data_IF_211114563104
#
_entry.id   IF_211114563104
#
_cell.length_a   1.000
_cell.length_b   1.000
_cell.length_c   1.000
_cell.angle_alpha   90.00
_cell.angle_beta   90.00
_cell.angle_gamma   90.00
#
_symmetry.space_group_name_H-M   'P 1'
#
loop_
_entity.id
_entity.type
_entity.pdbx_description
1 polymer ?
#
# COMPACT_ATOMS: atom_id res chain seq x y z
N UNK A 1 -15.59 -9.53 12.73
CA UNK A 1 -15.85 -9.55 11.20
C UNK A 1 -16.14 -8.74 10.49
N UNK A 2 -16.49 -8.14 9.54
CA UNK A 2 -17.36 -7.89 8.42
C UNK A 2 -17.80 -8.11 7.87
N UNK A 3 -18.92 -8.64 8.32
CA UNK A 3 -20.43 -9.32 7.43
C UNK A 3 -21.13 -8.70 5.90
N UNK A 4 -21.00 -9.03 5.23
CA UNK A 4 -21.47 -8.62 3.70
C UNK A 4 -22.56 -9.47 2.44
N UNK A 5 -23.34 -9.49 2.82
CA UNK A 5 -23.08 -10.42 1.61
C UNK A 5 -22.61 -10.44 0.18
N UNK A 6 -21.90 -9.57 -0.48
CA UNK A 6 -20.96 -9.44 -1.33
C UNK A 6 -19.65 -9.73 -0.59
N UNK A 7 -19.40 -9.71 0.18
CA UNK A 7 -18.13 -10.20 0.62
C UNK A 7 -18.01 -11.24 1.14
N UNK A 8 -17.01 -11.94 0.12
CA UNK A 8 -15.90 -13.58 0.08
C UNK A 8 -14.80 -13.33 0.81
N UNK A 9 -14.41 -14.01 1.77
CA UNK A 9 -13.32 -14.41 2.75
C UNK A 9 -12.45 -15.45 2.72
N UNK A 10 -11.02 -15.27 2.09
CA UNK A 10 -10.54 -16.28 1.83
C UNK A 10 -9.46 -16.38 3.21
N UNK A 11 -9.18 -17.27 4.05
CA UNK A 11 -7.81 -17.42 4.65
C UNK A 11 -6.99 -17.68 3.89
N UNK A 12 -5.84 -17.43 3.55
CA UNK A 12 -4.74 -17.70 2.49
C UNK A 12 -3.77 -17.83 3.53
N UNK A 13 -2.75 -19.07 2.87
CA UNK A 13 -1.71 -19.31 3.65
C UNK A 13 -0.53 -18.82 2.22
N UNK A 14 0.38 -17.73 2.55
CA UNK A 14 1.16 -17.04 1.37
C UNK A 14 2.31 -17.91 1.26
N UNK A 15 2.30 -19.47 2.19
CA UNK A 15 3.49 -20.45 1.01
C UNK A 15 2.68 -20.95 -0.30
N UNK A 16 1.69 -20.99 -0.22
CA UNK A 16 0.25 -21.33 -1.36
C UNK A 16 -0.35 -20.41 -1.64
N UNK A 17 0.35 -19.40 -2.48
CA UNK A 17 -0.82 -18.76 -3.44
C UNK A 17 -1.29 -18.92 -4.55
N UNK A 18 -0.77 -19.56 -4.71
CA UNK A 18 -1.48 -20.21 -6.39
C UNK A 18 -2.84 -21.19 -5.87
N UNK A 19 -2.83 -22.06 -5.19
CA UNK A 19 -4.15 -23.00 -4.53
C UNK A 19 -5.51 -21.85 -4.48
N UNK A 20 -5.71 -21.06 -3.67
CA UNK A 20 -6.44 -19.98 -3.89
C UNK A 20 -6.76 -18.55 -5.09
N UNK A 21 -5.78 -18.19 -5.30
CA UNK A 21 -5.28 -17.11 -6.39
C UNK A 21 -5.79 -17.56 -7.43
N UNK A 22 -5.17 -18.84 -8.25
CA UNK A 22 -5.74 -18.77 -9.60
C UNK A 22 -7.27 -19.48 -9.72
N UNK A 23 -8.33 -19.65 -8.39
CA UNK A 23 -9.75 -19.60 -8.86
C UNK A 23 -10.26 -18.10 -8.37
N UNK A 24 -9.70 -17.31 -8.24
CA UNK A 24 -9.80 -16.13 -8.15
C UNK A 24 -9.66 -15.45 -9.09
N UNK A 25 -11.29 -14.88 -9.60
CA UNK A 25 -11.16 -13.79 -10.91
C UNK A 25 -11.30 -12.36 -10.49
N UNK A 26 -10.84 -11.41 -10.49
CA UNK A 26 -10.85 -10.01 -10.61
C UNK A 26 -10.75 -9.09 -10.99
N UNK A 27 -11.11 -7.42 -11.38
CA UNK A 27 -10.82 -6.76 -12.30
C UNK A 27 -9.41 -5.93 -11.77
N UNK A 28 -9.81 -5.48 -10.14
CA UNK A 28 -9.37 -4.93 -9.63
C UNK A 28 -9.14 -5.52 -8.49
N UNK A 29 -7.49 -5.39 -8.03
CA UNK A 29 -7.02 -5.74 -7.46
C UNK A 29 -5.98 -4.73 -6.58
N UNK A 30 -7.07 -4.53 -5.22
CA UNK A 30 -6.57 -4.04 -3.72
C UNK A 30 -5.30 -4.27 -2.95
N UNK A 31 -4.21 -4.01 -3.25
CA UNK A 31 -2.94 -4.59 -2.51
C UNK A 31 -2.36 -3.48 -1.77
N UNK A 32 -2.89 -4.24 -0.06
CA UNK A 32 -2.58 -3.12 1.50
C UNK A 32 -1.51 -4.03 2.01
N UNK A 33 -0.51 -4.93 1.82
CA UNK A 33 0.07 -5.90 2.30
C UNK A 33 1.65 -4.90 3.09
N UNK A 34 1.59 -5.02 3.91
CA UNK A 34 3.25 -4.28 4.43
C UNK A 34 3.24 -5.01 5.78
N UNK A 35 4.58 -4.83 6.69
CA UNK A 35 4.46 -5.14 7.49
C UNK A 35 6.13 -3.89 8.53
N UNK A 36 6.45 -4.22 9.22
CA UNK A 36 7.35 -3.43 9.90
C UNK A 36 8.77 -4.18 10.19
N UNK A 37 9.86 -3.67 9.74
CA UNK A 37 11.14 -4.06 10.27
C UNK A 37 11.29 -4.83 11.42
N UNK A 38 10.31 -4.23 12.69
CA UNK A 38 10.45 -4.82 13.81
C UNK A 38 9.68 -6.15 13.54
N UNK A 39 8.56 -5.90 13.34
CA UNK A 39 7.55 -6.92 13.25
C UNK A 39 7.89 -8.07 12.27
N UNK A 40 8.34 -8.04 11.58
CA UNK A 40 9.07 -9.04 10.46
C UNK A 40 10.14 -9.84 11.03
N UNK A 41 11.21 -9.18 12.13
CA UNK A 41 12.35 -9.54 13.44
C UNK A 41 13.93 -9.78 12.24
N UNK A 42 13.52 -9.81 10.91
CA UNK A 42 14.70 -9.84 9.85
C UNK A 42 14.46 -9.26 8.68
N UNK A 43 15.18 -8.96 7.85
CA UNK A 43 15.53 -8.13 6.18
C UNK A 43 14.32 -9.08 5.40
N UNK A 44 14.89 -10.26 5.61
CA UNK A 44 14.12 -11.52 4.65
C UNK A 44 12.74 -11.65 4.61
N UNK A 45 12.44 -11.94 6.02
CA UNK A 45 11.31 -11.51 6.41
C UNK A 45 10.09 -10.66 5.46
N UNK A 46 10.97 -8.95 6.17
CA UNK A 46 10.22 -8.02 5.69
C UNK A 46 9.68 -7.79 4.12
N UNK A 47 11.42 -8.42 3.30
CA UNK A 47 10.95 -8.43 2.04
C UNK A 47 10.18 -9.73 1.72
N UNK A 48 10.16 -10.93 2.00
CA UNK A 48 8.96 -11.76 1.61
C UNK A 48 7.66 -10.95 1.78
N UNK A 49 7.13 -10.12 3.08
CA UNK A 49 5.85 -9.55 3.17
C UNK A 49 5.81 -8.55 2.28
N UNK A 50 6.71 -7.65 2.10
CA UNK A 50 6.83 -5.75 1.49
C UNK A 50 7.19 -6.01 0.12
N UNK A 51 7.67 -7.12 -0.61
CA UNK A 51 8.39 -7.42 -1.91
C UNK A 51 7.82 -8.75 -2.55
N UNK A 52 8.11 -9.84 -2.04
CA UNK A 52 7.79 -11.34 -3.06
C UNK A 52 6.31 -11.41 -2.61
N UNK A 53 5.73 -11.13 -1.85
CA UNK A 53 4.20 -11.59 -1.63
C UNK A 53 3.52 -11.04 -2.72
N UNK A 54 3.55 -9.42 -2.83
CA UNK A 54 2.90 -8.83 -3.73
C UNK A 54 3.29 -8.86 -5.08
N UNK A 55 4.00 -9.34 -5.37
CA UNK A 55 4.68 -9.43 -6.62
C UNK A 55 4.18 -10.68 -7.04
N UNK A 56 4.01 -11.67 -6.41
CA UNK A 56 3.72 -12.65 -6.81
C UNK A 56 2.37 -12.89 -6.62
N UNK A 57 1.30 -12.12 -5.95
CA UNK A 57 -0.03 -11.86 -5.96
C UNK A 57 -0.70 -10.77 -7.59
N UNK A 58 0.27 -10.31 -7.53
CA UNK A 58 0.12 -9.27 -8.80
C UNK A 58 0.49 -10.52 -10.29
N UNK A 59 1.39 -10.79 -10.17
CA UNK A 59 1.64 -11.61 -11.42
C UNK A 59 0.61 -12.77 -11.48
N UNK A 60 -0.15 -13.61 -10.14
CA UNK A 60 -1.04 -14.71 -10.17
C UNK A 60 -2.58 -13.71 -10.78
N UNK A 61 -2.83 -12.67 -10.33
CA UNK A 61 -3.92 -11.94 -10.42
C UNK A 61 -3.81 -10.94 -11.83
N UNK A 62 -2.95 -10.94 -12.36
CA UNK A 62 -2.88 -10.38 -14.10
C UNK A 62 -3.20 -11.59 -14.99
N UNK A 63 -2.60 -12.96 -14.41
CA UNK A 63 -2.77 -13.96 -15.63
C UNK A 63 -4.03 -14.56 -15.75
N UNK A 64 -4.65 -13.88 -14.31
CA UNK A 64 -6.31 -14.49 -14.48
C UNK A 64 -6.99 -13.20 -15.33
N UNK A 65 -6.74 -12.33 -15.55
CA UNK A 65 -7.14 -11.10 -16.42
C UNK A 65 -7.51 -9.92 -15.70
N UNK A 66 -7.06 -9.90 -14.21
CA UNK A 66 -7.23 -8.23 -13.90
C UNK A 66 -6.29 -7.58 -14.37
N UNK A 67 -7.16 -6.06 -15.10
CA UNK A 67 -6.92 -5.06 -15.53
C UNK A 67 -6.11 -4.00 -14.87
N UNK A 68 -6.73 -3.99 -13.74
CA UNK A 68 -5.88 -3.01 -12.73
C UNK A 68 -5.46 -3.36 -11.31
N UNK A 69 -4.23 -2.78 -11.31
CA UNK A 69 -3.53 -3.28 -9.33
C UNK A 69 -2.99 -1.89 -9.01
N UNK A 70 -3.72 -2.04 -7.64
CA UNK A 70 -3.32 -0.54 -7.00
C UNK A 70 -2.87 -0.93 -5.63
N UNK A 71 -1.38 -0.85 -5.51
CA UNK A 71 -0.88 -0.70 -4.13
C UNK A 71 -0.65 0.11 -3.11
N UNK A 72 -0.09 -0.13 -2.23
CA UNK A 72 0.14 0.72 -0.94
C UNK A 72 1.55 0.51 -0.93
N UNK A 73 2.17 1.69 -0.65
CA UNK A 73 4.02 1.50 -0.53
C UNK A 73 4.19 2.65 0.59
N UNK A 74 4.91 3.67 0.13
CA UNK A 74 5.18 4.59 1.58
C UNK A 74 5.45 5.83 0.85
N UNK A 75 6.08 7.24 1.15
CA UNK A 75 6.11 8.21 0.77
C UNK A 75 8.02 7.86 0.83
N UNK A 76 8.54 8.22 0.28
CA UNK A 76 10.34 7.97 0.14
C UNK A 76 10.61 6.57 -0.35
N UNK A 77 9.44 5.89 -1.30
CA UNK A 77 9.66 4.74 -2.26
C UNK A 77 10.60 4.76 -3.06
N UNK A 78 11.72 4.21 -3.01
CA UNK A 78 12.73 4.27 -3.97
C UNK A 78 14.24 3.43 -4.20
N UNK A 79 14.05 2.51 -5.86
CA UNK A 79 14.74 1.50 -5.69
C UNK A 79 16.10 1.77 -6.12
N UNK A 80 16.71 3.20 -5.67
CA UNK A 80 18.04 3.65 -5.51
C UNK A 80 18.21 3.94 -3.96
N UNK A 81 17.20 3.73 -3.32
CA UNK A 81 17.58 4.31 -2.02
C UNK A 81 18.43 3.29 -1.05
N UNK A 82 19.67 3.98 -0.30
CA UNK A 82 20.45 3.64 0.56
C UNK A 82 19.85 2.88 2.04
N UNK A 83 18.89 3.09 2.11
CA UNK A 83 17.51 3.67 3.81
C UNK A 83 16.97 1.84 3.12
N UNK A 84 17.06 0.56 3.30
CA UNK A 84 16.48 -0.84 2.97
C UNK A 84 15.05 -0.70 2.68
N UNK A 85 14.22 0.35 4.03
CA UNK A 85 13.03 0.01 4.04
C UNK A 85 12.57 0.50 2.47
N UNK A 86 13.04 1.90 2.45
CA UNK A 86 12.59 3.24 0.93
C UNK A 86 13.33 1.68 -0.55
N UNK A 87 14.26 1.10 -0.03
CA UNK A 87 14.90 0.57 -1.54
C UNK A 87 13.34 -0.65 -1.83
N UNK A 88 13.39 -1.38 -0.65
CA UNK A 88 12.03 -2.53 -0.92
C UNK A 88 10.68 -2.37 -1.37
N UNK A 89 10.78 -1.09 -0.99
CA UNK A 89 9.34 -0.18 -1.21
C UNK A 89 9.44 0.49 -2.78
N UNK A 90 10.54 1.03 -2.87
CA UNK A 90 10.61 1.05 -4.41
C UNK A 90 10.83 -0.38 -5.50
N UNK A 91 11.56 -0.83 -5.29
CA UNK A 91 11.48 -2.64 -6.04
C UNK A 91 10.50 -3.03 -6.17
N UNK A 92 9.54 -3.47 -5.07
CA UNK A 92 8.14 -3.52 -5.37
C UNK A 92 7.43 -2.70 -6.39
N UNK A 93 7.27 -1.35 -6.25
CA UNK A 93 6.80 -0.34 -7.43
C UNK A 93 7.04 -0.93 -8.69
N UNK A 94 8.52 -0.83 -8.89
CA UNK A 94 9.32 -1.45 -10.30
C UNK A 94 8.82 -2.65 -10.26
N UNK A 95 8.59 -3.44 -10.20
CA UNK A 95 8.74 -4.71 -10.63
C UNK A 95 6.56 -5.02 -10.54
N UNK A 96 6.01 -4.30 -10.06
CA UNK A 96 4.64 -4.53 -10.23
C UNK A 96 4.31 -3.54 -11.77
N UNK A 97 4.78 -2.03 -11.82
CA UNK A 97 4.98 -1.55 -13.22
C UNK A 97 5.34 -2.23 -14.18
N UNK A 98 5.71 -3.04 -14.46
CA UNK A 98 6.72 -3.94 -15.37
C UNK A 98 5.56 -4.75 -15.83
N UNK A 99 4.63 -5.02 -15.35
CA UNK A 99 3.35 -6.02 -15.45
C UNK A 99 2.52 -5.18 -16.47
N UNK A 100 2.03 -6.23 -17.46
CA UNK A 100 1.31 -5.65 -18.11
C UNK A 100 -0.42 -5.43 -17.69
N UNK A 101 -0.66 -4.74 -16.69
CA UNK A 101 -1.94 -4.15 -16.38
C UNK A 101 -2.04 -3.21 -17.20
N UNK A 102 -3.68 -2.91 -17.62
CA UNK A 102 -4.05 -1.42 -18.29
C UNK A 102 -3.63 -0.41 -17.35
N UNK A 103 -3.81 -0.65 -15.88
CA UNK A 103 -3.46 0.64 -15.06
C UNK A 103 -3.32 -0.13 -13.81
N UNK A 104 -1.62 0.45 -13.57
CA UNK A 104 -1.02 0.47 -12.16
C UNK A 104 -1.19 1.89 -10.81
N UNK A 105 -1.88 1.68 -10.18
CA UNK A 105 -2.00 2.76 -9.24
C UNK A 105 -0.94 2.67 -8.23
N UNK A 106 -0.25 3.91 -7.53
CA UNK A 106 1.00 3.17 -6.47
C UNK A 106 0.59 4.40 -5.73
N UNK A 107 0.27 4.46 -4.22
CA UNK A 107 -0.35 5.06 -3.41
C UNK A 107 1.06 5.41 -2.02
N UNK A 108 1.74 6.05 -1.98
CA UNK A 108 2.86 6.52 -1.50
C UNK A 108 2.24 7.55 0.11
N UNK A 109 1.36 6.92 0.80
CA UNK A 109 1.52 7.76 2.06
C UNK A 109 2.40 8.22 2.48
N UNK A 110 1.87 9.21 3.36
CA UNK A 110 3.12 9.23 4.81
C UNK A 110 2.98 8.26 5.74
N UNK A 111 2.97 8.98 7.12
CA UNK A 111 2.71 7.99 8.57
C UNK A 111 1.05 8.12 8.52
N UNK A 112 0.41 7.11 8.55
CA UNK A 112 -0.80 6.76 8.68
C UNK A 112 -1.21 6.37 9.85
N UNK A 113 -2.24 7.25 10.11
CA UNK A 113 -3.29 7.52 11.38
C UNK A 113 -4.34 6.76 11.40
N UNK A 114 -4.38 6.16 12.53
CA UNK A 114 -5.61 5.05 12.23
C UNK A 114 -5.73 4.09 14.07
N UNK A 115 -6.47 4.13 14.14
CA UNK A 115 -7.02 2.97 15.53
C UNK A 115 -6.20 1.80 15.30
N UNK A 116 -5.02 0.90 15.32
CA UNK A 116 -4.81 -0.56 15.16
C UNK A 116 -5.29 -0.64 16.65
N UNK A 117 -5.68 -2.02 16.29
CA UNK A 117 -6.19 -2.86 17.24
C UNK A 117 -4.83 -3.36 18.27
N UNK A 118 -3.13 -2.84 17.86
CA UNK A 118 -1.95 -3.40 19.03
C UNK A 118 -1.47 -1.97 19.23
N UNK A 119 -1.54 -1.64 20.24
CA UNK A 119 -1.01 -0.23 20.83
C UNK A 119 0.55 -0.22 20.63
N UNK A 120 1.21 0.36 19.44
CA UNK A 120 2.28 0.46 19.97
C UNK A 120 2.74 1.52 20.89
N UNK A 121 4.19 1.14 21.49
CA UNK A 121 4.40 2.15 22.24
C UNK A 121 5.31 3.34 21.92
N UNK A 122 4.06 4.24 21.11
CA UNK A 122 4.24 5.06 20.81
C UNK A 122 3.05 6.61 20.93
N UNK A 123 2.61 6.08 21.89
CA UNK A 123 1.54 7.47 21.91
C UNK A 123 2.22 8.52 22.71
N UNK A 124 3.62 8.62 23.02
CA UNK A 124 4.48 9.70 23.61
C UNK A 124 4.75 10.41 21.66
N UNK A 125 5.15 9.30 21.02
CA UNK A 125 6.10 9.89 20.33
C UNK A 125 4.48 10.58 19.01
N UNK A 126 3.20 9.92 19.00
CA UNK A 126 2.30 10.35 18.45
C UNK A 126 1.55 11.56 18.82
N UNK A 127 2.23 11.99 20.02
CA UNK A 127 1.81 13.26 21.17
C UNK A 127 2.74 14.06 20.49
N UNK A 128 4.48 14.01 20.52
CA UNK A 128 4.98 14.82 20.16
C UNK A 128 5.25 15.56 18.93
N UNK A 129 4.55 14.08 18.06
CA UNK A 129 4.40 14.18 16.44
C UNK A 129 3.08 15.30 16.49
N UNK A 130 2.21 15.41 17.45
CA UNK A 130 1.42 16.17 16.83
C UNK A 130 1.26 17.50 17.41
N UNK A 131 2.52 17.65 18.07
CA UNK A 131 3.01 18.85 18.86
C UNK A 131 3.85 19.81 17.85
N UNK A 132 4.75 19.19 17.05
CA UNK A 132 5.47 19.20 16.06
C UNK A 132 4.60 19.58 14.71
N UNK A 133 3.43 19.19 14.95
CA UNK A 133 2.55 19.10 13.38
C UNK A 133 1.75 20.12 14.03
N UNK A 134 1.56 21.19 14.47
CA UNK A 134 0.69 22.59 14.88
C UNK A 134 1.53 23.53 14.28
N UNK A 135 3.06 23.43 13.61
CA UNK A 135 3.85 24.49 12.41
C UNK A 135 3.23 23.77 11.42
N UNK A 136 2.50 24.52 10.85
CA UNK A 136 2.20 24.41 9.55
C UNK A 136 2.70 23.64 8.47
N UNK A 137 2.28 22.78 8.07
CA UNK A 137 2.89 22.11 6.68
C UNK A 137 2.22 22.46 5.66
N UNK A 138 2.95 24.21 5.05
CA UNK A 138 2.75 24.80 4.22
C UNK A 138 4.00 24.35 2.68
N UNK A 139 3.56 24.58 1.36
CA UNK A 139 4.48 23.83 0.28
C UNK A 139 5.00 22.69 0.37
N UNK A 140 5.99 22.38 -0.54
CA UNK A 140 6.70 21.17 -0.49
C UNK A 140 6.51 20.22 0.80
N UNK A 141 6.51 20.16 1.85
CA UNK A 141 6.04 19.85 3.07
C UNK A 141 4.85 19.44 3.51
N UNK A 142 4.12 19.68 2.67
CA UNK A 142 2.62 19.22 3.04
C UNK A 142 2.72 17.31 2.73
N UNK A 143 3.35 17.20 2.31
CA UNK A 143 3.45 15.61 1.62
C UNK A 143 3.57 14.70 2.81
N UNK A 144 4.30 15.14 4.08
CA UNK A 144 4.59 14.48 4.96
C UNK A 144 4.03 14.33 6.05
N UNK A 145 2.84 15.32 6.05
CA UNK A 145 1.16 15.32 7.11
C UNK A 145 1.21 14.44 6.72
N UNK A 146 0.48 13.69 8.41
CA UNK A 146 0.45 12.48 8.74
C UNK A 146 -1.34 12.07 7.91
N UNK A 147 -1.56 10.89 7.45
CA UNK A 147 -2.73 10.88 6.56
C UNK A 147 -3.62 9.89 7.14
N UNK A 148 -5.11 9.93 7.56
CA UNK A 148 -6.06 8.69 7.89
C UNK A 148 -6.41 7.35 7.05
N UNK A 149 -6.02 6.30 7.60
CA UNK A 149 -5.89 5.20 6.67
C UNK A 149 -7.60 5.10 5.60
N UNK A 150 -8.60 5.91 5.96
CA UNK A 150 -9.86 5.85 5.44
C UNK A 150 -9.45 6.89 4.33
N UNK A 151 -8.62 7.96 4.45
CA UNK A 151 -8.17 8.30 3.37
C UNK A 151 -7.81 8.29 2.12
N UNK A 152 -6.78 7.42 2.40
CA UNK A 152 -6.09 6.38 1.26
C UNK A 152 -7.12 5.07 1.01
N UNK A 153 -8.00 4.50 1.44
CA UNK A 153 -8.96 3.78 1.00
C UNK A 153 -9.79 4.35 0.45
N UNK A 154 -10.17 5.35 0.48
CA UNK A 154 -11.25 6.61 -0.30
C UNK A 154 -10.11 6.69 -1.69
N UNK A 155 -9.52 7.15 -2.21
CA UNK A 155 -8.49 7.31 -3.16
C UNK A 155 -7.79 6.22 -4.08
N UNK A 156 -7.96 5.11 -3.13
CA UNK A 156 -7.57 3.62 -4.08
C UNK A 156 -8.96 3.73 -4.36
N UNK A 157 -10.47 3.59 -3.78
CA UNK A 157 -11.49 3.40 -4.72
C UNK A 157 -12.17 4.09 -5.53
N UNK A 158 -11.47 5.73 -5.56
CA UNK A 158 -11.59 6.43 -6.43
C UNK A 158 -11.13 6.76 -7.65
N UNK A 159 -9.65 6.32 -7.68
CA UNK A 159 -8.73 5.91 -8.48
C UNK A 159 -9.11 5.03 -9.29
N UNK A 160 -9.47 3.54 -8.85
CA UNK A 160 -10.05 2.57 -9.23
C UNK A 160 -10.99 2.74 -10.69
N UNK A 161 -11.78 3.75 -10.02
CA UNK A 161 -12.98 4.32 -11.29
C UNK A 161 -12.78 5.08 -11.98
N UNK A 162 -11.92 5.22 -11.77
CA UNK A 162 -10.80 6.51 -13.59
C UNK A 162 -10.81 5.55 -14.18
N UNK A 163 -10.54 4.61 -14.23
CA UNK A 163 -9.81 3.64 -15.16
C UNK A 163 -8.45 3.99 -16.19
N UNK A 164 -7.80 4.54 -15.88
CA UNK A 164 -7.04 5.34 -16.15
C UNK A 164 -5.80 3.97 -16.74
N UNK A 165 -4.92 4.55 -17.82
CA UNK A 165 -3.98 3.73 -18.14
C UNK A 165 -2.66 4.15 -18.02
N UNK A 166 -1.98 2.70 -17.99
CA UNK A 166 -0.50 3.06 -17.80
C UNK A 166 -0.52 3.34 -15.78
N UNK A 167 1.06 4.33 -15.51
CA UNK A 167 1.42 4.12 -14.32
C UNK A 167 1.02 5.07 -13.74
N UNK A 168 0.22 5.50 -12.69
CA UNK A 168 -0.13 7.02 -11.42
C UNK A 168 0.67 6.49 -10.16
N UNK A 169 1.18 7.31 -9.62
CA UNK A 169 1.93 7.52 -8.15
C UNK A 169 1.08 8.51 -7.65
N UNK A 170 0.70 8.13 -6.40
CA UNK A 170 0.06 9.13 -5.91
C UNK A 170 0.78 9.77 -4.52
N UNK A 171 1.02 10.95 -4.39
CA UNK A 171 1.96 10.60 -3.36
C UNK A 171 0.59 11.64 -2.09
N UNK A 172 1.34 11.19 -0.32
CA UNK A 172 0.25 11.53 0.14
C UNK A 172 -0.52 13.15 0.48
N UNK A 173 0.30 13.98 -0.47
CA UNK A 173 -0.70 15.10 -0.13
C UNK A 173 -2.03 15.23 -1.81
N UNK A 174 -1.47 14.08 -2.62
CA UNK A 174 -2.75 14.30 -3.57
C UNK A 174 -3.40 13.33 -3.12
N UNK A 175 -3.31 12.12 -2.43
CA UNK A 175 -3.98 11.27 -1.17
C UNK A 175 -5.18 12.30 -0.58
N UNK A 176 -4.49 13.21 -0.01
CA UNK A 176 -5.24 13.72 0.43
C UNK A 176 -6.80 14.62 0.10
N UNK A 177 -5.86 15.45 -0.99
CA UNK A 177 -6.65 15.95 -1.54
C UNK A 177 -7.69 15.13 -2.71
N UNK A 178 -7.55 14.23 -2.71
CA UNK A 178 -9.04 13.05 -3.10
C UNK A 178 -9.93 12.78 -2.58
N UNK A 179 -9.33 12.88 -0.78
CA UNK A 179 -10.64 12.62 0.24
C UNK A 179 -11.33 14.27 0.57
N UNK A 180 -10.40 14.70 0.56
CA UNK A 180 -11.13 15.93 0.84
C UNK A 180 -12.75 16.92 0.07
#
# INVERSE_FOLDING_TARGET
PIEHHKLIQHLVNFDDLISVLSKIKANDVYCCLGTTIKKAKSKTAFRTVDFTNPVEIANLCRANGADQFLLVTALGANPKSSIFYNYVKGEVEESISKLDFKGVYIFRPSLLLGKRQESRPSEELTQKLFQWFSFGFKGPIKKYKPIEAKAVAFAMLQSAKTRHQGIQIIESNHIQAIYD
#
